data_IF_111461146240
#
_entry.id   IF_111461146240
#
_cell.length_a   1.000
_cell.length_b   1.000
_cell.length_c   1.000
_cell.angle_alpha   90.00
_cell.angle_beta   90.00
_cell.angle_gamma   90.00
#
_symmetry.space_group_name_H-M   'P 1'
#
loop_
_entity.id
_entity.type
_entity.pdbx_description
1 polymer ?
#
# COMPACT_ATOMS: atom_id res chain seq x y z
N UNK A 1 6.60 -19.83 65.53
CA UNK A 1 7.14 -18.20 64.59
C UNK A 1 7.32 -19.28 63.45
N UNK A 2 6.64 -18.90 62.75
CA UNK A 2 6.31 -19.19 61.11
C UNK A 2 5.75 -18.48 60.07
N UNK A 3 6.07 -17.25 60.06
CA UNK A 3 5.86 -15.70 58.74
C UNK A 3 5.62 -16.66 57.75
N UNK A 4 4.92 -17.19 56.89
CA UNK A 4 4.86 -17.38 55.63
C UNK A 4 3.61 -16.90 54.67
N UNK A 5 4.47 -15.74 53.98
CA UNK A 5 3.94 -14.72 53.25
C UNK A 5 3.30 -15.27 52.03
N UNK A 6 1.54 -14.57 52.57
CA UNK A 6 0.29 -14.96 51.39
C UNK A 6 1.05 -13.60 49.64
N UNK A 7 0.97 -15.22 49.06
CA UNK A 7 1.66 -14.79 47.52
C UNK A 7 0.41 -14.50 46.97
N UNK A 8 0.19 -13.30 46.90
CA UNK A 8 -1.16 -12.40 46.04
C UNK A 8 -1.04 -13.00 44.70
N UNK A 9 -2.12 -13.31 44.17
CA UNK A 9 -2.11 -13.81 42.78
C UNK A 9 -1.85 -12.40 41.90
N UNK A 10 -0.72 -12.56 40.87
CA UNK A 10 -0.59 -11.74 39.75
C UNK A 10 -1.70 -11.57 39.11
N UNK A 11 -2.52 -10.72 39.55
CA UNK A 11 -3.73 -10.49 38.67
C UNK A 11 -3.41 -9.83 36.84
N UNK A 12 -3.33 -10.73 36.36
CA UNK A 12 -3.30 -10.27 34.90
C UNK A 12 -4.32 -9.02 34.36
N UNK A 13 -3.86 -8.38 34.17
CA UNK A 13 -4.48 -6.57 33.83
C UNK A 13 -4.87 -7.31 32.15
N UNK A 14 -5.94 -8.28 31.92
CA UNK A 14 -6.02 -7.76 30.22
C UNK A 14 -7.17 -6.29 29.92
N UNK A 15 -5.96 -6.04 29.30
CA UNK A 15 -6.48 -4.46 28.83
C UNK A 15 -7.03 -4.99 27.96
N UNK A 16 -8.54 -3.94 27.69
CA UNK A 16 -9.52 -4.22 26.47
C UNK A 16 -8.68 -4.16 25.11
N UNK A 17 -8.51 -4.73 23.96
CA UNK A 17 -8.50 -4.06 22.44
C UNK A 17 -9.21 -2.63 22.85
N UNK A 18 -7.95 -1.37 22.11
CA UNK A 18 -8.20 -0.44 21.97
C UNK A 18 -8.47 -0.11 20.52
N UNK A 19 -9.76 0.25 20.21
CA UNK A 19 -10.41 0.52 18.38
C UNK A 19 -9.49 1.64 18.36
N UNK A 20 -9.00 1.51 17.05
CA UNK A 20 -8.29 2.81 16.33
C UNK A 20 -9.34 3.22 15.45
N UNK A 21 -9.90 4.45 15.10
CA UNK A 21 -10.42 4.87 14.05
C UNK A 21 -9.73 5.75 13.01
N UNK A 22 -9.44 5.13 12.23
CA UNK A 22 -9.02 5.85 11.04
C UNK A 22 -9.68 7.12 10.05
N UNK A 23 -9.62 8.03 10.57
CA UNK A 23 -10.04 8.76 9.15
C UNK A 23 -9.66 9.29 8.45
N UNK A 24 -9.20 8.58 6.89
CA UNK A 24 -8.63 9.62 5.83
C UNK A 24 -9.54 10.21 4.89
N UNK A 25 -8.99 11.62 4.81
CA UNK A 25 -9.73 12.79 4.21
C UNK A 25 -9.85 11.94 2.65
N UNK A 26 -10.93 11.96 2.18
CA UNK A 26 -11.15 10.16 1.12
C UNK A 26 -10.41 11.13 -0.40
N UNK A 27 -9.58 10.31 -0.78
CA UNK A 27 -8.37 10.92 -1.84
C UNK A 27 -9.62 9.90 -3.40
N UNK A 28 -10.01 10.20 -3.98
CA UNK A 28 -10.72 9.24 -4.88
C UNK A 28 -9.27 8.90 -5.92
N UNK A 29 -9.76 7.59 -5.91
CA UNK A 29 -9.18 6.84 -6.37
C UNK A 29 -8.63 6.54 -8.20
N UNK A 30 -7.91 7.23 -8.76
CA UNK A 30 -7.66 6.86 -10.20
C UNK A 30 -7.13 6.24 -10.92
N UNK A 31 -7.98 5.56 -11.78
CA UNK A 31 -7.32 4.46 -12.72
C UNK A 31 -6.88 4.33 -14.21
N UNK A 32 -5.56 4.23 -14.84
CA UNK A 32 -5.25 4.24 -15.72
C UNK A 32 -4.73 3.21 -16.69
N UNK A 33 -5.51 2.90 -17.62
CA UNK A 33 -4.88 1.39 -18.06
C UNK A 33 -3.89 1.78 -19.40
N UNK A 34 -3.11 1.62 -19.49
CA UNK A 34 -1.63 1.95 -20.73
C UNK A 34 -0.30 1.33 -20.88
N UNK A 35 0.48 1.27 -21.72
CA UNK A 35 1.65 1.05 -21.55
C UNK A 35 2.71 0.84 -20.91
N UNK A 36 3.52 0.43 -20.18
CA UNK A 36 4.63 0.74 -19.48
C UNK A 36 5.09 2.42 -19.71
N UNK A 37 5.74 2.18 -21.07
CA UNK A 37 5.94 3.57 -21.58
C UNK A 37 5.37 4.80 -21.13
N UNK A 38 4.14 4.48 -21.45
CA UNK A 38 2.92 5.91 -21.58
C UNK A 38 2.67 6.15 -19.74
N UNK A 39 2.68 5.20 -19.01
CA UNK A 39 2.71 5.69 -18.06
C UNK A 39 3.56 6.42 -17.51
N UNK A 40 4.81 6.08 -17.95
CA UNK A 40 6.04 6.64 -17.81
C UNK A 40 6.12 8.02 -18.10
N UNK A 41 5.73 8.45 -19.29
CA UNK A 41 5.40 9.24 -20.01
C UNK A 41 4.55 10.43 -18.93
N UNK A 42 2.96 10.06 -18.94
CA UNK A 42 2.31 10.41 -17.67
C UNK A 42 2.75 10.96 -16.33
N UNK A 43 3.73 10.26 -16.16
CA UNK A 43 4.33 10.80 -14.48
C UNK A 43 4.04 9.65 -13.58
N UNK A 44 2.53 8.98 -13.82
CA UNK A 44 2.77 7.47 -13.16
C UNK A 44 2.95 6.39 -12.74
N UNK A 45 4.61 6.46 -13.56
CA UNK A 45 5.65 5.50 -13.54
C UNK A 45 6.96 5.98 -13.58
N UNK A 46 7.69 4.92 -13.73
CA UNK A 46 9.32 5.57 -14.25
C UNK A 46 10.18 4.33 -14.15
N UNK A 47 11.20 4.49 -14.98
CA UNK A 47 12.22 3.67 -15.63
C UNK A 47 13.29 3.57 -14.84
N UNK A 48 14.05 2.25 -14.63
CA UNK A 48 15.64 1.81 -14.40
C UNK A 48 15.48 0.40 -14.87
N UNK A 49 16.94 0.59 -15.13
CA UNK A 49 17.31 -0.86 -15.67
C UNK A 49 16.74 -1.58 -16.66
N UNK A 50 15.98 -0.57 -17.60
CA UNK A 50 15.09 -1.41 -18.42
C UNK A 50 13.46 -1.96 -17.93
N UNK A 51 13.65 -1.60 -16.72
CA UNK A 51 11.92 -1.91 -16.09
C UNK A 51 11.12 -0.34 -16.10
N UNK A 52 10.01 -0.99 -15.64
CA UNK A 52 9.26 0.57 -15.01
C UNK A 52 8.70 0.02 -13.77
N UNK A 53 8.53 1.03 -13.03
CA UNK A 53 8.17 1.18 -11.76
C UNK A 53 7.42 2.10 -11.19
N UNK A 54 5.99 1.67 -10.30
CA UNK A 54 4.97 2.77 -9.80
C UNK A 54 5.39 3.59 -9.02
N UNK A 55 4.53 4.92 -9.71
CA UNK A 55 5.60 5.93 -8.91
C UNK A 55 5.40 6.29 -7.35
N UNK A 56 5.58 6.48 -6.39
CA UNK A 56 5.69 6.38 -4.78
C UNK A 56 5.36 5.26 -4.42
N UNK A 57 5.41 4.48 -4.66
CA UNK A 57 5.10 2.41 -4.33
C UNK A 57 6.62 1.62 -4.81
N UNK A 58 7.20 1.87 -5.91
CA UNK A 58 8.05 1.23 -6.35
C UNK A 58 7.79 -0.33 -6.73
N UNK A 59 6.43 -0.54 -6.90
CA UNK A 59 6.26 -1.59 -7.41
C UNK A 59 6.78 -1.99 -8.45
N UNK A 60 6.89 -2.83 -9.11
CA UNK A 60 7.54 -3.44 -10.63
C UNK A 60 6.08 -3.74 -11.74
N UNK A 61 6.02 -2.82 -12.22
CA UNK A 61 5.21 -3.14 -12.84
C UNK A 61 5.46 -3.30 -14.67
N UNK A 62 6.39 -3.92 -15.13
CA UNK A 62 6.99 -4.70 -15.82
C UNK A 62 8.23 -3.87 -16.49
N UNK A 63 8.59 -5.25 -18.10
CA UNK A 63 9.52 -3.97 -18.82
C UNK A 63 9.10 -2.77 -19.39
N UNK A 64 9.94 -1.85 -19.30
CA UNK A 64 9.69 -0.33 -20.20
C UNK A 64 9.87 -0.49 -21.58
N UNK A 65 8.44 -0.78 -22.31
CA UNK A 65 8.10 -0.96 -23.61
C UNK A 65 6.23 -0.19 -23.52
N UNK A 66 6.43 0.03 -25.14
CA UNK A 66 4.69 0.21 -25.43
C UNK A 66 3.76 -1.42 -25.57
N UNK A 67 4.46 -2.23 -26.08
CA UNK A 67 3.45 -3.90 -25.62
C UNK A 67 2.96 -4.52 -24.18
N UNK A 68 3.74 -4.02 -23.48
CA UNK A 68 3.38 -3.97 -22.02
C UNK A 68 2.19 -3.17 -21.60
N UNK A 69 1.16 -4.05 -21.37
CA UNK A 69 0.13 -3.36 -21.11
C UNK A 69 -0.43 -3.46 -19.71
N UNK A 70 -0.54 -2.37 -18.70
CA UNK A 70 -0.99 -2.72 -17.33
C UNK A 70 -1.56 -1.86 -16.73
N UNK A 71 -2.57 -1.63 -15.60
CA UNK A 71 -3.75 -0.64 -14.91
C UNK A 71 -2.40 -0.11 -13.36
N UNK A 72 -2.74 1.31 -13.98
CA UNK A 72 -2.21 1.79 -12.28
C UNK A 72 -3.37 2.35 -11.93
N UNK A 73 -3.37 2.14 -10.72
CA UNK A 73 -4.13 2.75 -9.52
C UNK A 73 -3.42 4.02 -9.07
N UNK A 74 -3.66 5.09 -8.55
CA UNK A 74 -3.37 6.39 -7.97
C UNK A 74 -4.05 6.22 -6.49
N UNK A 75 -3.86 5.97 -5.68
CA UNK A 75 -4.59 6.00 -3.91
C UNK A 75 -4.06 7.35 -3.67
N UNK A 76 -3.07 7.72 -3.52
CA UNK A 76 -3.00 8.97 -2.87
C UNK A 76 -1.99 10.26 -3.95
N UNK A 77 -2.29 11.11 -3.81
CA UNK A 77 -1.34 11.97 -4.90
C UNK A 77 0.34 11.59 -4.45
N UNK A 78 0.78 11.27 -5.78
CA UNK A 78 2.39 10.62 -5.88
C UNK A 78 2.16 9.14 -5.94
N UNK A 79 0.92 8.45 -5.20
CA UNK A 79 1.52 7.11 -4.95
C UNK A 79 0.31 6.07 -6.20
N UNK A 80 1.16 5.28 -6.59
CA UNK A 80 0.60 4.66 -7.60
C UNK A 80 1.10 2.81 -6.88
N UNK A 81 -0.41 2.00 -7.58
CA UNK A 81 -0.01 0.82 -7.54
C UNK A 81 -0.46 -0.22 -8.46
N UNK A 82 0.07 -1.16 -8.74
CA UNK A 82 -0.21 -1.75 -10.01
C UNK A 82 -1.66 -2.85 -9.54
N UNK A 83 -2.85 -2.45 -10.83
CA UNK A 83 -4.30 -2.94 -10.40
C UNK A 83 -4.43 -4.14 -11.74
N UNK A 84 -5.35 -4.88 -11.14
CA UNK A 84 -6.23 -5.66 -12.30
C UNK A 84 -6.64 -4.77 -13.02
N UNK A 85 -7.34 -5.58 -14.30
CA UNK A 85 -8.12 -4.66 -15.17
C UNK A 85 -9.07 -4.72 -14.86
N UNK A 86 -9.71 -3.80 -15.23
CA UNK A 86 -11.51 -3.69 -14.75
C UNK A 86 -11.52 -2.42 -13.11
N UNK A 87 -10.25 -2.04 -13.07
CA UNK A 87 -10.04 -1.21 -11.77
C UNK A 87 -11.51 -0.17 -11.51
N UNK A 88 -11.94 -1.37 -10.21
CA UNK A 88 -11.74 -0.11 -8.65
C UNK A 88 -11.47 -1.64 -8.26
N UNK A 89 -10.85 -0.78 -6.93
CA UNK A 89 -10.28 -1.42 -5.73
C UNK A 89 -10.40 0.17 -4.87
#
# INVERSE_FOLDING_TARGET
MQRHRHVLPRRLLLQPPRTVTATTTGFTPTCDTASTYDHTRAGRAYQSGGYAYSGGSDELTGLWHTFTIRTLRQTAPGHVVVSEPGCPA
#
